data_IF_855031105343
#
_entry.id   IF_855031105343
#
_cell.length_a   1.000
_cell.length_b   1.000
_cell.length_c   1.000
_cell.angle_alpha   90.00
_cell.angle_beta   90.00
_cell.angle_gamma   90.00
#
_symmetry.space_group_name_H-M   'P 1'
#
loop_
_entity.id
_entity.type
_entity.pdbx_description
1 polymer ?
#
# COMPACT_ATOMS: atom_id res chain seq x y z
N UNK A 1 -8.31 1.60 7.92
CA UNK A 1 -7.53 0.96 7.25
C UNK A 1 -6.53 1.52 6.17
N UNK A 2 -6.49 2.35 5.45
CA UNK A 2 -5.68 2.84 4.74
C UNK A 2 -4.34 2.81 5.50
N UNK A 3 -4.06 3.25 6.80
CA UNK A 3 -2.96 3.46 6.75
C UNK A 3 -2.23 2.17 7.32
N UNK A 4 -2.84 1.32 8.22
CA UNK A 4 -2.47 -0.04 7.74
C UNK A 4 -2.13 -0.45 6.86
N UNK A 5 -2.53 -0.64 5.94
CA UNK A 5 -2.17 -0.93 4.63
C UNK A 5 -0.80 -0.29 3.91
N UNK A 6 -0.94 0.83 4.18
CA UNK A 6 0.37 1.82 3.55
C UNK A 6 1.69 1.17 4.10
N UNK A 7 1.49 1.11 5.71
CA UNK A 7 2.67 0.60 6.75
C UNK A 7 2.71 -0.91 6.45
N UNK A 8 2.22 -2.18 6.24
CA UNK A 8 1.71 -3.49 5.37
C UNK A 8 2.72 -3.76 4.18
N UNK A 9 2.56 -2.84 3.15
CA UNK A 9 2.95 -2.41 2.35
C UNK A 9 4.73 -2.17 1.76
N UNK A 10 4.84 -1.28 2.79
CA UNK A 10 6.34 -0.91 3.02
C UNK A 10 6.94 -2.08 3.76
N UNK A 11 6.66 -2.48 5.05
CA UNK A 11 7.46 -3.48 5.25
C UNK A 11 6.98 -4.83 5.60
N UNK A 12 6.17 -5.32 4.98
CA UNK A 12 5.34 -6.45 5.00
C UNK A 12 4.64 -7.28 3.95
N UNK A 13 5.16 -6.47 2.57
CA UNK A 13 3.88 -6.47 1.80
C UNK A 13 3.57 -8.36 1.49
N UNK A 14 4.00 -9.40 1.89
CA UNK A 14 3.75 -10.67 1.58
C UNK A 14 2.75 -10.94 2.50
N UNK A 15 2.43 -10.09 4.14
CA UNK A 15 1.65 -10.49 4.65
C UNK A 15 0.76 -9.63 4.46
N UNK A 16 0.62 -8.90 3.44
CA UNK A 16 -1.15 -8.71 2.59
C UNK A 16 -1.62 -9.97 1.98
N UNK A 17 -2.24 -10.67 2.79
CA UNK A 17 -3.03 -12.01 2.80
C UNK A 17 -4.29 -11.15 2.72
N UNK A 18 -5.28 -12.89 2.21
CA UNK A 18 -6.70 -12.94 1.70
C UNK A 18 -7.56 -12.11 3.15
N UNK A 19 -6.96 -12.86 4.12
CA UNK A 19 -7.82 -12.22 5.42
C UNK A 19 -7.48 -10.74 5.51
N UNK A 20 -5.93 -10.35 5.37
CA UNK A 20 -6.28 -8.89 5.10
C UNK A 20 -6.98 -8.01 4.44
N UNK A 21 -7.09 -8.24 3.19
CA UNK A 21 -7.59 -7.83 2.35
C UNK A 21 -9.15 -7.90 2.65
N UNK A 22 -9.69 -9.02 3.04
CA UNK A 22 -11.04 -8.94 3.76
C UNK A 22 -11.81 -7.92 4.73
N UNK A 23 -10.36 -7.69 5.78
CA UNK A 23 -10.30 -6.85 6.75
C UNK A 23 -10.21 -5.05 5.86
N UNK A 24 -9.89 -5.11 4.36
CA UNK A 24 -9.62 -3.77 3.68
C UNK A 24 -11.18 -3.84 2.68
N UNK A 25 -11.64 -4.81 2.22
CA UNK A 25 -13.32 -4.70 2.07
C UNK A 25 -14.05 -4.32 2.95
N UNK A 26 -13.81 -4.46 3.84
CA UNK A 26 -15.14 -3.68 4.71
C UNK A 26 -15.12 -2.65 4.69
N UNK A 27 -14.36 -1.66 4.08
CA UNK A 27 -13.68 -0.34 4.59
C UNK A 27 -13.67 0.46 2.77
N UNK A 28 -13.56 -0.15 1.87
CA UNK A 28 -12.90 0.19 0.74
C UNK A 28 -13.27 -0.81 -0.28
N UNK A 29 -14.16 -0.44 -1.08
CA UNK A 29 -14.01 -1.33 -2.66
C UNK A 29 -13.63 -1.67 -2.85
N UNK A 30 -13.14 -2.91 -4.25
CA UNK A 30 -12.71 -3.02 -5.11
C UNK A 30 -11.47 -2.23 -5.49
N UNK A 31 -12.39 -1.46 -6.27
CA UNK A 31 -11.80 -0.25 -6.69
C UNK A 31 -10.94 0.70 -6.25
N UNK A 32 -11.32 1.18 -5.11
CA UNK A 32 -10.77 1.77 -4.11
C UNK A 32 -9.17 1.32 -3.47
N UNK A 33 -9.37 -0.44 -3.19
CA UNK A 33 -8.25 -1.02 -2.93
C UNK A 33 -7.35 -1.04 -3.91
N UNK A 34 -7.91 -0.90 -5.00
CA UNK A 34 -6.60 -1.10 -6.19
C UNK A 34 -6.18 0.66 -6.40
N UNK A 35 -6.33 1.51 -6.49
CA UNK A 35 -6.28 3.06 -6.10
C UNK A 35 -5.42 3.15 -4.64
N UNK A 36 -5.41 2.71 -3.43
CA UNK A 36 -4.95 2.79 -2.55
C UNK A 36 -3.22 1.83 -2.82
N UNK A 37 -3.56 0.89 -3.61
CA UNK A 37 -2.42 0.10 -4.33
C UNK A 37 -1.21 1.16 -5.13
N UNK A 38 -2.37 1.92 -6.13
CA UNK A 38 -1.49 2.34 -7.12
C UNK A 38 -0.47 3.89 -6.58
N UNK A 39 -1.49 4.50 -5.27
CA UNK A 39 -1.32 5.58 -4.84
C UNK A 39 0.25 5.18 -3.72
N UNK A 40 0.01 4.55 -3.31
CA UNK A 40 0.87 4.18 -2.27
C UNK A 40 1.98 3.50 -3.05
N UNK A 41 2.02 2.51 -3.59
CA UNK A 41 3.27 2.12 -4.86
C UNK A 41 4.00 3.59 -5.11
N UNK A 42 3.29 4.27 -6.01
CA UNK A 42 3.54 5.23 -6.72
C UNK A 42 4.64 6.34 -5.95
N UNK A 43 3.68 7.04 -4.39
CA UNK A 43 5.08 7.66 -3.36
C UNK A 43 5.88 6.63 -2.64
N UNK A 44 5.79 5.50 -2.83
CA UNK A 44 7.31 4.51 -2.06
C UNK A 44 8.16 4.76 -3.06
N UNK A 45 7.77 4.19 -4.22
CA UNK A 45 8.83 4.56 -5.25
C UNK A 45 9.73 5.74 -5.17
N UNK A 46 8.95 6.63 -5.52
CA UNK A 46 9.25 8.02 -5.73
C UNK A 46 10.36 8.42 -4.29
N UNK A 47 9.54 8.04 -2.86
CA UNK A 47 10.66 8.20 -1.99
C UNK A 47 12.24 7.22 -2.26
N UNK A 48 11.79 6.38 -2.24
CA UNK A 48 13.52 5.47 -2.64
C UNK A 48 13.73 6.13 -3.76
N UNK A 49 13.22 6.55 -4.99
CA UNK A 49 14.22 7.15 -5.95
C UNK A 49 14.80 8.75 -5.69
N UNK A 50 13.98 9.23 -4.30
CA UNK A 50 14.68 10.50 -3.87
C UNK A 50 15.50 10.21 -3.23
N UNK A 51 16.02 8.99 -2.25
CA UNK A 51 16.86 8.68 -1.37
C UNK A 51 18.15 8.09 -1.93
N UNK A 52 17.63 7.34 -3.07
CA UNK A 52 19.13 6.70 -4.04
C UNK A 52 20.05 7.47 -4.49
N UNK A 53 18.86 8.59 -5.40
CA UNK A 53 19.81 9.78 -6.20
C UNK A 53 20.04 11.09 -5.62
N UNK A 54 19.55 11.53 -4.29
CA UNK A 54 19.47 12.23 -3.53
C UNK A 54 18.81 13.62 -4.08
N UNK A 55 17.32 13.71 -4.60
CA UNK A 55 16.51 14.36 -5.10
C UNK A 55 15.27 15.22 -3.94
#
# INVERSE_FOLDING_TARGET
MAMRFVEKFNWDHLGIDDAFLDELRQHFSEAEIVELGQVTGTYLFRHRMNEVFGL
#
